data_IF_327953395425
#
_entry.id   IF_327953395425
#
_cell.length_a   1.000
_cell.length_b   1.000
_cell.length_c   1.000
_cell.angle_alpha   90.00
_cell.angle_beta   90.00
_cell.angle_gamma   90.00
#
_symmetry.space_group_name_H-M   'P 1'
#
loop_
_entity.id
_entity.type
_entity.pdbx_description
1 polymer ?
#
# COMPACT_ATOMS: atom_id res chain seq x y z
N UNK A 1 9.18 -42.29 27.82
CA UNK A 1 8.19 -42.81 26.42
C UNK A 1 8.88 -43.82 25.71
N UNK A 2 8.29 -44.57 25.80
CA UNK A 2 8.99 -45.80 25.35
C UNK A 2 9.06 -46.13 23.84
N UNK A 3 9.88 -46.20 23.28
CA UNK A 3 9.79 -46.36 21.68
C UNK A 3 9.42 -47.13 21.29
N UNK A 4 8.66 -47.51 20.51
CA UNK A 4 7.51 -48.55 20.19
C UNK A 4 8.96 -48.81 18.75
N UNK A 5 9.52 -50.23 19.09
CA UNK A 5 10.31 -50.71 18.07
C UNK A 5 9.41 -52.90 17.80
N UNK A 6 9.24 -52.25 16.34
CA UNK A 6 8.65 -53.57 15.84
C UNK A 6 9.75 -54.42 15.82
N UNK A 7 8.92 -55.48 15.76
CA UNK A 7 8.90 -57.10 16.07
C UNK A 7 10.10 -57.97 15.34
N UNK A 8 10.21 -57.31 14.27
CA UNK A 8 11.80 -57.25 13.12
C UNK A 8 12.35 -56.89 13.16
N UNK A 9 12.48 -55.66 13.90
CA UNK A 9 13.82 -54.67 13.46
C UNK A 9 15.10 -55.38 13.97
N UNK A 10 15.93 -55.61 12.48
CA UNK A 10 17.46 -55.96 12.60
C UNK A 10 18.02 -54.67 13.23
N UNK A 11 18.51 -55.32 14.24
CA UNK A 11 19.45 -53.82 14.90
C UNK A 11 20.54 -53.90 14.08
N UNK A 12 21.05 -55.06 13.71
CA UNK A 12 22.77 -54.83 12.69
C UNK A 12 21.97 -54.37 11.32
N UNK A 13 20.94 -54.71 10.67
CA UNK A 13 20.84 -53.73 9.68
C UNK A 13 20.44 -52.68 9.57
N UNK A 14 19.59 -51.95 10.42
CA UNK A 14 19.88 -50.46 11.25
C UNK A 14 21.05 -49.78 11.43
N UNK A 15 22.12 -50.61 12.36
CA UNK A 15 23.24 -49.64 12.66
C UNK A 15 24.36 -49.83 10.91
N UNK A 16 24.12 -50.78 10.47
CA UNK A 16 24.70 -50.44 9.13
C UNK A 16 24.16 -49.58 8.49
N UNK A 17 22.60 -49.19 8.05
CA UNK A 17 22.18 -48.38 7.13
C UNK A 17 22.53 -46.89 7.53
N UNK A 18 22.85 -46.88 9.13
CA UNK A 18 23.12 -45.75 9.75
C UNK A 18 24.57 -45.39 9.55
N UNK A 19 25.24 -46.45 9.37
CA UNK A 19 27.32 -46.27 9.24
C UNK A 19 26.87 -45.82 8.22
N UNK A 20 26.16 -46.47 7.24
CA UNK A 20 26.60 -45.81 5.26
C UNK A 20 26.13 -44.66 5.02
N UNK A 21 24.60 -44.14 5.86
CA UNK A 21 23.99 -42.84 5.31
C UNK A 21 25.18 -41.74 6.08
N UNK A 22 26.13 -41.86 7.13
CA UNK A 22 26.78 -41.10 7.92
C UNK A 22 28.24 -41.16 7.11
N UNK A 23 28.28 -42.18 5.65
CA UNK A 23 29.66 -41.55 4.93
C UNK A 23 29.58 -41.73 3.77
N UNK A 24 30.21 -40.49 3.61
CA UNK A 24 30.30 -39.77 1.99
C UNK A 24 31.57 -41.29 1.40
N UNK A 25 30.98 -41.46 0.00
CA UNK A 25 31.93 -41.94 -0.82
C UNK A 25 32.26 -41.71 -1.86
N UNK A 26 33.74 -41.26 -2.14
CA UNK A 26 34.27 -40.22 -2.98
C UNK A 26 34.98 -41.24 -4.12
N UNK A 27 34.55 -40.84 -4.92
CA UNK A 27 35.82 -41.77 -6.20
C UNK A 27 36.79 -40.46 -7.07
N UNK A 28 38.02 -41.11 -6.78
CA UNK A 28 38.88 -39.79 -7.13
C UNK A 28 39.94 -40.60 -7.74
N UNK A 29 39.92 -40.36 -9.20
CA UNK A 29 40.92 -41.38 -9.85
C UNK A 29 40.83 -42.44 -9.84
N UNK A 30 39.45 -43.25 -9.78
CA UNK A 30 39.46 -44.92 -10.16
C UNK A 30 39.91 -45.82 -8.19
N UNK A 31 39.96 -44.53 -7.14
CA UNK A 31 40.23 -45.23 -5.87
C UNK A 31 38.68 -45.04 -5.55
N UNK A 32 38.50 -45.25 -4.53
CA UNK A 32 36.59 -45.20 -3.82
C UNK A 32 37.34 -45.15 -2.40
N UNK A 33 36.73 -43.83 -2.19
CA UNK A 33 37.35 -43.44 -0.68
C UNK A 33 35.84 -43.09 0.22
N UNK A 34 35.88 -43.76 1.30
CA UNK A 34 34.61 -43.54 2.34
C UNK A 34 35.27 -42.69 3.48
N UNK A 35 34.95 -41.72 3.43
CA UNK A 35 35.24 -40.29 4.30
C UNK A 35 34.08 -40.30 5.48
N UNK A 36 33.76 -39.93 6.58
CA UNK A 36 32.72 -39.18 7.29
C UNK A 36 32.06 -38.02 6.91
N UNK A 37 30.89 -37.79 6.76
CA UNK A 37 30.58 -36.87 6.32
C UNK A 37 30.36 -35.93 6.73
N UNK A 38 30.40 -36.03 8.41
CA UNK A 38 30.64 -34.76 9.24
C UNK A 38 31.51 -34.75 10.31
N UNK A 39 32.69 -33.68 10.69
CA UNK A 39 33.67 -33.88 11.71
C UNK A 39 33.11 -34.23 12.98
N UNK A 40 33.78 -34.86 13.90
CA UNK A 40 33.62 -35.37 15.47
C UNK A 40 32.74 -34.29 16.00
N UNK A 41 31.84 -34.37 16.44
CA UNK A 41 30.99 -33.05 17.20
C UNK A 41 30.69 -31.84 16.26
N UNK A 42 30.29 -32.06 15.16
CA UNK A 42 29.92 -31.15 13.81
C UNK A 42 28.66 -31.41 13.88
N UNK A 43 27.62 -31.06 13.91
CA UNK A 43 25.72 -31.55 14.27
C UNK A 43 25.75 -30.80 12.64
N UNK A 44 24.76 -31.57 11.59
CA UNK A 44 24.15 -30.97 10.75
C UNK A 44 23.45 -29.56 10.72
N UNK A 45 24.01 -28.26 10.30
CA UNK A 45 22.73 -27.15 10.54
C UNK A 45 22.11 -27.53 9.52
N UNK A 46 20.59 -26.90 10.40
CA UNK A 46 19.00 -27.37 10.15
C UNK A 46 19.37 -26.46 8.34
N UNK A 47 18.70 -27.13 7.60
CA UNK A 47 18.62 -26.61 6.38
C UNK A 47 17.00 -25.84 6.85
N UNK A 48 17.18 -24.23 6.83
CA UNK A 48 16.23 -23.40 7.08
C UNK A 48 15.59 -23.50 5.63
N UNK A 49 14.73 -24.13 4.80
CA UNK A 49 13.84 -23.65 3.84
C UNK A 49 13.24 -22.36 3.75
N UNK A 50 13.91 -21.64 3.38
CA UNK A 50 13.04 -20.30 2.89
C UNK A 50 11.81 -20.88 1.94
N UNK A 51 10.71 -20.18 2.74
CA UNK A 51 9.66 -20.50 1.59
C UNK A 51 9.51 -19.35 0.87
N UNK A 52 9.48 -19.16 -0.27
CA UNK A 52 8.68 -17.76 -0.47
C UNK A 52 7.23 -18.42 -1.14
N UNK A 53 6.74 -17.63 -0.06
CA UNK A 53 5.44 -17.62 -0.16
C UNK A 53 4.67 -17.23 -1.94
N UNK A 54 4.30 -18.41 -2.05
CA UNK A 54 3.63 -18.39 -3.79
C UNK A 54 2.45 -17.63 -3.69
N UNK A 55 2.87 -16.88 -4.60
CA UNK A 55 1.74 -15.69 -4.98
C UNK A 55 0.56 -16.43 -4.76
N UNK A 56 -0.40 -15.70 -3.23
CA UNK A 56 -1.27 -16.01 -2.89
C UNK A 56 -2.30 -15.57 -3.84
N UNK A 57 -2.96 -16.29 -4.24
CA UNK A 57 -3.90 -16.30 -5.00
C UNK A 57 -5.16 -16.29 -4.60
N UNK A 58 -5.36 -14.88 -4.68
CA UNK A 58 -6.68 -13.99 -3.88
C UNK A 58 -7.83 -14.57 -5.27
N UNK A 59 -8.75 -15.82 -4.61
CA UNK A 59 -9.33 -15.96 -5.93
C UNK A 59 -10.91 -15.26 -4.86
N UNK A 60 -10.68 -14.07 -4.71
CA UNK A 60 -11.66 -12.84 -4.58
C UNK A 60 -12.08 -12.42 -5.98
N UNK A 61 -14.06 -12.36 -6.13
CA UNK A 61 -13.92 -12.01 -7.07
C UNK A 61 -13.80 -10.55 -7.14
N UNK A 62 -12.83 -10.34 -8.48
CA UNK A 62 -12.24 -8.74 -8.55
C UNK A 62 -12.85 -7.86 -8.64
N UNK A 63 -12.51 -6.42 -7.63
CA UNK A 63 -13.81 -5.47 -7.87
C UNK A 63 -14.08 -5.29 -8.85
N UNK A 64 -15.19 -5.03 -9.46
CA UNK A 64 -15.55 -4.80 -11.09
C UNK A 64 -14.90 -4.02 -11.52
N UNK A 65 -14.12 -4.12 -12.58
CA UNK A 65 -13.19 -3.43 -12.74
C UNK A 65 -13.79 -2.14 -14.05
N UNK A 66 -14.57 -1.08 -13.85
CA UNK A 66 -15.22 -0.61 -14.38
C UNK A 66 -14.20 0.70 -15.04
N UNK A 67 -14.08 -0.18 -16.03
CA UNK A 67 -12.80 0.98 -16.64
C UNK A 67 -13.63 2.27 -17.80
N UNK A 68 -13.89 3.16 -17.13
CA UNK A 68 -14.56 3.50 -17.53
C UNK A 68 -13.41 5.05 -18.32
N UNK A 69 -13.39 4.66 -19.85
CA UNK A 69 -12.51 5.44 -20.85
C UNK A 69 -13.52 6.25 -21.02
N UNK A 70 -13.37 7.96 -20.24
CA UNK A 70 -13.25 9.06 -20.91
C UNK A 70 -12.73 9.46 -22.14
N UNK A 71 -13.82 9.66 -23.36
CA UNK A 71 -12.59 10.20 -24.73
C UNK A 71 -12.78 11.66 -24.44
N UNK A 72 -12.78 12.56 -23.05
CA UNK A 72 -12.68 13.75 -23.00
C UNK A 72 -11.63 14.96 -23.41
N UNK A 73 -11.13 15.19 -23.52
CA UNK A 73 -10.16 15.99 -23.17
C UNK A 73 -9.92 17.22 -22.01
N UNK A 74 -8.61 17.63 -21.49
CA UNK A 74 -8.06 18.22 -20.30
C UNK A 74 -9.45 20.03 -20.87
N UNK A 75 -9.02 20.12 -22.20
CA UNK A 75 -10.27 21.52 -22.30
C UNK A 75 -11.79 21.22 -22.01
N UNK A 76 -12.25 19.98 -22.13
CA UNK A 76 -13.47 20.05 -22.11
C UNK A 76 -13.63 19.70 -20.58
N UNK A 77 -13.14 19.68 -19.29
CA UNK A 77 -13.42 19.06 -18.29
C UNK A 77 -12.94 20.91 -17.93
N UNK A 78 -12.29 21.55 -18.20
CA UNK A 78 -12.20 22.98 -17.83
C UNK A 78 -13.42 23.83 -18.49
N UNK A 79 -14.37 23.38 -19.37
CA UNK A 79 -15.05 23.84 -20.06
C UNK A 79 -15.90 23.41 -19.09
N UNK A 80 -16.34 22.67 -18.69
CA UNK A 80 -17.51 21.73 -17.51
C UNK A 80 -17.29 22.33 -16.33
N UNK A 81 -16.35 22.77 -15.79
CA UNK A 81 -15.84 23.54 -14.63
C UNK A 81 -16.29 24.99 -14.67
N UNK A 82 -15.94 25.70 -15.61
CA UNK A 82 -16.65 27.17 -16.07
C UNK A 82 -17.73 26.66 -15.93
N UNK A 83 -18.72 26.19 -16.29
CA UNK A 83 -20.55 26.01 -16.45
C UNK A 83 -20.48 25.96 -15.17
N UNK A 84 -20.09 25.37 -14.48
CA UNK A 84 -21.16 24.93 -13.33
C UNK A 84 -20.48 25.50 -12.36
N UNK A 85 -19.68 26.32 -12.29
CA UNK A 85 -19.04 26.91 -11.04
C UNK A 85 -19.10 28.48 -11.18
N UNK A 86 -18.84 29.33 -12.19
CA UNK A 86 -19.05 30.44 -11.98
C UNK A 86 -20.52 31.12 -12.41
N UNK A 87 -21.77 30.33 -12.14
CA UNK A 87 -23.11 30.51 -11.86
C UNK A 87 -23.07 30.69 -10.56
N UNK A 88 -22.38 29.75 -9.42
CA UNK A 88 -22.27 29.19 -7.74
C UNK A 88 -21.84 30.73 -7.84
N UNK A 89 -20.35 30.99 -8.02
CA UNK A 89 -20.07 31.74 -7.45
C UNK A 89 -20.04 33.49 -7.64
N UNK A 90 -20.75 33.89 -8.81
CA UNK A 90 -21.75 35.00 -8.78
C UNK A 90 -22.57 34.69 -8.08
N UNK A 91 -23.67 33.89 -7.80
CA UNK A 91 -24.69 33.87 -6.86
C UNK A 91 -24.01 34.54 -5.34
N UNK A 92 -22.86 33.47 -5.27
CA UNK A 92 -22.23 33.77 -3.95
C UNK A 92 -21.54 35.29 -3.65
N UNK A 93 -20.91 35.98 -4.63
CA UNK A 93 -20.32 36.91 -4.62
C UNK A 93 -21.63 37.93 -4.93
N UNK A 94 -22.36 38.11 -5.22
CA UNK A 94 -23.81 39.16 -5.36
C UNK A 94 -24.64 38.79 -4.01
N UNK A 95 -24.55 38.17 -3.12
CA UNK A 95 -25.12 37.78 -2.25
C UNK A 95 -24.48 38.40 -1.11
N UNK A 96 -23.06 37.99 -1.25
CA UNK A 96 -22.17 38.68 -0.44
C UNK A 96 -22.07 40.37 -0.72
N UNK A 97 -22.18 41.12 -2.10
CA UNK A 97 -21.90 42.22 -2.05
C UNK A 97 -23.81 42.84 -1.28
N UNK A 98 -24.64 42.01 -1.46
CA UNK A 98 -26.11 42.12 -0.73
C UNK A 98 -25.97 42.73 0.19
N UNK A 99 -25.16 41.60 0.90
CA UNK A 99 -24.99 41.40 2.87
C UNK A 99 -24.09 42.90 3.08
N UNK A 100 -23.03 42.94 2.73
CA UNK A 100 -22.25 44.41 2.70
C UNK A 100 -23.30 45.57 2.31
N UNK A 101 -23.91 45.86 1.38
CA UNK A 101 -25.12 46.87 1.72
C UNK A 101 -25.95 46.90 2.17
N UNK A 102 -26.59 45.72 2.67
CA UNK A 102 -27.71 45.88 3.16
C UNK A 102 -27.76 45.83 4.97
N UNK A 103 -25.98 45.10 5.29
CA UNK A 103 -26.61 45.29 7.25
C UNK A 103 -25.24 45.42 7.30
N UNK A 104 -24.28 45.90 6.21
CA UNK A 104 -22.85 46.96 6.86
C UNK A 104 -22.82 48.56 6.36
N UNK A 105 -24.50 48.62 5.47
CA UNK A 105 -24.76 50.39 5.22
C UNK A 105 -23.60 50.62 4.56
N UNK A 106 -22.87 50.21 3.50
CA UNK A 106 -21.75 50.63 2.66
C UNK A 106 -22.82 51.06 1.06
N UNK A 107 -22.52 52.07 0.84
CA UNK A 107 -22.59 52.70 -0.48
C UNK A 107 -22.45 51.13 -1.50
N UNK A 108 -23.19 50.98 -2.82
CA UNK A 108 -23.25 50.12 -3.61
C UNK A 108 -22.35 49.63 -4.54
N UNK A 109 -21.28 51.19 -4.95
CA UNK A 109 -20.47 51.46 -6.24
C UNK A 109 -19.22 51.92 -5.12
N UNK A 110 -19.42 51.65 -3.77
CA UNK A 110 -17.95 51.98 -2.71
C UNK A 110 -17.14 51.29 -3.11
N UNK A 111 -15.76 51.46 -2.97
CA UNK A 111 -14.29 50.26 -3.09
C UNK A 111 -14.67 49.03 -1.76
N UNK A 112 -15.62 49.39 -0.91
CA UNK A 112 -15.61 48.25 0.02
C UNK A 112 -16.67 47.31 -0.67
N UNK A 113 -17.36 47.45 -1.23
CA UNK A 113 -19.21 46.63 -1.85
C UNK A 113 -17.84 45.77 -2.53
N UNK A 114 -17.49 46.32 -3.68
CA UNK A 114 -16.99 45.79 -4.92
C UNK A 114 -15.82 44.88 -4.13
N UNK A 115 -15.06 45.45 -3.08
CA UNK A 115 -13.71 44.39 -2.71
C UNK A 115 -14.88 43.29 -1.72
N UNK A 116 -16.13 43.13 -1.29
CA UNK A 116 -16.62 41.88 -0.81
C UNK A 116 -16.95 41.34 -2.28
N UNK A 117 -17.74 41.64 -2.91
CA UNK A 117 -17.91 41.50 -4.15
C UNK A 117 -17.08 40.14 -4.99
N UNK A 118 -16.04 41.00 -5.18
CA UNK A 118 -14.55 40.31 -5.88
C UNK A 118 -14.26 39.44 -5.03
N UNK A 119 -14.13 39.47 -3.38
CA UNK A 119 -13.04 38.56 -2.53
C UNK A 119 -14.47 37.25 -2.37
N UNK A 120 -15.79 36.98 -2.38
CA UNK A 120 -16.63 36.26 -2.33
C UNK A 120 -16.82 35.56 -3.45
N UNK A 121 -16.57 36.36 -4.83
CA UNK A 121 -16.50 35.03 -6.09
C UNK A 121 -15.48 34.49 -5.96
N UNK A 122 -13.89 35.18 -5.61
CA UNK A 122 -12.62 34.64 -5.50
C UNK A 122 -12.65 33.29 -4.57
N UNK A 123 -13.02 33.44 -3.41
CA UNK A 123 -12.99 32.81 -2.46
C UNK A 123 -13.74 31.44 -3.03
N UNK A 124 -15.35 31.55 -3.30
CA UNK A 124 -15.98 30.60 -3.66
C UNK A 124 -15.24 29.68 -5.05
N UNK A 125 -14.83 30.32 -6.15
CA UNK A 125 -14.72 29.81 -7.12
C UNK A 125 -13.22 29.19 -6.84
N UNK A 126 -12.61 29.85 -5.86
CA UNK A 126 -11.07 28.90 -5.39
C UNK A 126 -11.52 27.75 -4.73
N UNK A 127 -12.61 27.57 -3.62
CA UNK A 127 -12.73 26.49 -2.92
C UNK A 127 -13.41 25.59 -4.23
N UNK A 128 -14.39 26.23 -4.97
CA UNK A 128 -14.80 25.04 -6.09
C UNK A 128 -13.56 23.84 -6.98
N UNK A 129 -12.80 25.19 -7.34
CA UNK A 129 -11.71 24.73 -8.33
C UNK A 129 -10.44 23.59 -7.29
N UNK A 130 -10.57 23.81 -6.10
CA UNK A 130 -9.82 23.10 -5.42
C UNK A 130 -10.58 21.64 -4.89
N UNK A 131 -11.43 21.47 -4.95
CA UNK A 131 -12.71 20.65 -4.65
C UNK A 131 -12.98 19.91 -6.02
N UNK A 132 -12.62 20.01 -7.17
CA UNK A 132 -12.68 19.89 -8.42
C UNK A 132 -11.39 19.39 -8.68
N UNK A 133 -9.96 19.72 -8.13
CA UNK A 133 -9.23 19.37 -8.51
C UNK A 133 -8.97 17.80 -7.37
N UNK A 134 -9.29 17.81 -6.39
CA UNK A 134 -9.32 16.94 -5.24
C UNK A 134 -10.22 15.89 -5.91
N UNK A 135 -11.01 16.09 -6.01
CA UNK A 135 -12.17 14.67 -6.37
C UNK A 135 -11.68 14.49 -8.13
N UNK A 136 -11.06 15.03 -8.61
CA UNK A 136 -10.49 14.29 -9.76
C UNK A 136 -9.71 13.01 -9.86
N UNK A 137 -9.93 11.85 -10.83
CA UNK A 137 -9.11 11.01 -10.89
C UNK A 137 -7.81 11.05 -10.80
N UNK A 138 -6.95 12.23 -11.02
CA UNK A 138 -5.51 12.12 -10.50
C UNK A 138 -5.37 13.22 -9.00
N UNK A 139 -6.50 13.69 -8.66
CA UNK A 139 -6.47 14.04 -6.92
C UNK A 139 -7.05 12.89 -5.86
N UNK A 140 -7.64 12.31 -6.13
CA UNK A 140 -8.28 10.59 -5.36
C UNK A 140 -6.74 9.45 -5.47
N UNK A 141 -6.42 9.84 -6.50
CA UNK A 141 -5.39 8.61 -6.76
C UNK A 141 -3.84 9.21 -6.12
N UNK A 142 -3.84 10.99 -5.48
CA UNK A 142 -3.15 11.43 -4.56
C UNK A 142 -3.13 11.03 -3.08
N UNK A 143 -4.68 11.38 -3.12
CA UNK A 143 -5.16 11.15 -1.74
C UNK A 143 -5.03 9.82 -1.39
N UNK A 144 -5.22 8.96 -2.02
CA UNK A 144 -4.90 6.81 -1.50
C UNK A 144 -3.40 6.70 -1.29
N UNK A 145 -2.91 7.42 -2.79
CA UNK A 145 -1.05 7.06 -2.18
C UNK A 145 -0.69 7.74 -0.80
N UNK A 146 -1.01 9.24 -0.58
CA UNK A 146 -0.79 9.63 0.67
C UNK A 146 -1.40 8.54 1.83
N UNK A 147 -2.74 8.44 2.18
CA UNK A 147 -3.00 7.33 2.86
C UNK A 147 -3.05 6.24 3.14
N UNK A 148 -2.57 5.36 2.04
CA UNK A 148 -1.47 4.03 1.84
C UNK A 148 -0.10 4.15 2.83
N UNK A 149 0.52 5.07 2.55
CA UNK A 149 1.94 5.91 3.31
C UNK A 149 1.51 6.28 4.61
N UNK A 150 0.61 6.61 4.77
CA UNK A 150 0.43 7.20 6.57
C UNK A 150 -0.31 6.11 7.23
N UNK A 151 -0.94 4.91 6.43
CA UNK A 151 -1.05 3.55 7.05
C UNK A 151 0.20 2.68 7.23
N UNK A 152 0.76 2.82 6.16
CA UNK A 152 2.09 1.78 6.14
C UNK A 152 3.16 2.52 7.33
N UNK A 153 3.28 3.58 7.12
CA UNK A 153 4.51 4.20 7.95
C UNK A 153 3.91 4.09 9.44
N UNK A 154 2.71 3.96 10.10
CA UNK A 154 2.12 3.48 11.19
C UNK A 154 2.56 2.06 11.83
N UNK A 155 2.32 0.98 10.74
CA UNK A 155 2.01 -0.72 10.73
C UNK A 155 3.60 -0.81 11.24
N UNK A 156 4.95 0.26 10.46
CA UNK A 156 6.10 -0.34 10.49
C UNK A 156 6.72 0.11 11.29
N UNK A 157 5.91 1.23 12.21
CA UNK A 157 6.91 1.73 13.81
C UNK A 157 6.14 0.49 14.93
N UNK A 158 4.91 0.38 14.29
CA UNK A 158 4.28 -0.53 15.49
C UNK A 158 5.27 -1.72 15.22
N UNK A 159 5.57 -2.39 14.20
CA UNK A 159 6.52 -3.83 13.83
C UNK A 159 7.85 -3.28 14.57
N UNK A 160 8.19 -2.14 14.53
CA UNK A 160 9.74 -2.38 14.55
C UNK A 160 9.70 -1.86 16.15
N UNK A 161 8.81 -1.02 17.30
CA UNK A 161 8.20 -1.32 18.96
C UNK A 161 8.16 -2.69 19.00
N UNK A 162 7.67 -3.79 18.53
CA UNK A 162 7.35 -4.89 18.90
C UNK A 162 8.70 -5.80 19.13
N UNK A 163 9.71 -5.54 17.74
CA UNK A 163 11.01 -6.32 18.00
C UNK A 163 11.75 -5.63 19.26
N UNK A 164 11.65 -4.37 19.13
CA UNK A 164 12.40 -3.50 20.53
C UNK A 164 11.71 -3.84 21.93
N UNK A 165 10.56 -4.65 21.84
CA UNK A 165 10.19 -5.48 23.09
C UNK A 165 10.61 -6.43 23.73
N UNK A 166 10.69 -7.35 22.45
CA UNK A 166 11.48 -8.74 22.19
C UNK A 166 13.14 -9.13 22.72
N UNK A 167 13.49 -8.04 22.91
CA UNK A 167 15.17 -7.63 22.97
C UNK A 167 15.22 -7.48 24.66
#
# INVERSE_FOLDING_TARGET
MSEWRPAAFDEEAYEEIKRRRDMLTISERGEVRQIPRYAPGETPRPIVRHYDPLPMQIDAPLPVQTVQRMTTSHVDRAKGFSIVSIPLAVGVGVGGLLIAVGMGAVPLFSMGALLVLFLAFLATWLIAYIWHQSASPDGVTLWMVLFQYRLLSREQKARLRRMELDE
#
